data_IF_481648237643
#
_entry.id   IF_481648237643
#
_cell.length_a   1.000
_cell.length_b   1.000
_cell.length_c   1.000
_cell.angle_alpha   90.00
_cell.angle_beta   90.00
_cell.angle_gamma   90.00
#
_symmetry.space_group_name_H-M   'P 1'
#
loop_
_entity.id
_entity.type
_entity.pdbx_description
1 polymer ?
#
# COMPACT_ATOMS: atom_id res chain seq x y z
N UNK A 1 -19.48 8.66 -9.45
CA UNK A 1 -18.74 7.11 -9.16
C UNK A 1 -17.44 7.13 -8.65
N UNK A 2 -16.56 6.84 -7.22
CA UNK A 2 -15.83 7.12 -6.73
C UNK A 2 -14.33 5.90 -7.48
N UNK A 3 -14.78 4.99 -7.52
CA UNK A 3 -14.17 3.40 -7.34
C UNK A 3 -13.14 3.16 -8.33
N UNK A 4 -13.85 3.92 -9.49
CA UNK A 4 -12.90 3.78 -10.94
C UNK A 4 -13.11 5.05 -11.66
N UNK A 5 -12.55 5.93 -12.09
CA UNK A 5 -12.63 7.33 -13.44
C UNK A 5 -11.62 7.34 -14.10
N UNK A 6 -11.28 8.08 -15.20
CA UNK A 6 -10.44 8.14 -16.04
C UNK A 6 -9.11 9.19 -15.48
N UNK A 7 -9.67 10.19 -14.18
CA UNK A 7 -9.02 10.91 -13.58
C UNK A 7 -9.55 10.83 -12.02
N UNK A 8 -8.65 10.94 -11.31
CA UNK A 8 -8.57 10.75 -10.10
C UNK A 8 -7.51 11.08 -9.54
N UNK A 9 -7.85 11.72 -7.75
CA UNK A 9 -6.67 12.30 -7.06
C UNK A 9 -5.91 11.45 -6.48
N UNK A 10 -4.63 11.07 -6.33
CA UNK A 10 -3.49 10.09 -5.33
C UNK A 10 -2.58 10.66 -4.84
N UNK A 11 -2.06 10.33 -3.83
CA UNK A 11 -1.14 10.40 -3.50
C UNK A 11 -0.10 9.31 -3.35
N UNK A 12 1.23 9.10 -4.39
CA UNK A 12 2.03 8.45 -5.22
C UNK A 12 3.82 8.68 -4.10
N UNK A 13 4.34 7.86 -3.39
CA UNK A 13 5.72 7.86 -2.82
C UNK A 13 6.53 7.04 -3.51
N UNK A 14 8.42 7.99 -3.19
CA UNK A 14 8.72 7.12 -3.72
C UNK A 14 10.26 6.83 -3.11
N UNK A 15 11.01 6.60 -2.55
CA UNK A 15 11.92 5.97 -1.53
C UNK A 15 13.20 4.98 -2.01
N UNK A 16 14.72 5.26 -1.90
CA UNK A 16 15.63 4.70 -2.57
C UNK A 16 16.56 4.41 -1.06
N UNK A 17 16.88 3.28 -0.68
CA UNK A 17 17.69 3.01 0.49
C UNK A 17 18.81 2.06 0.17
N UNK A 18 19.72 2.03 1.00
CA UNK A 18 21.27 1.05 1.08
C UNK A 18 20.75 0.07 0.53
N UNK A 19 20.04 -0.55 1.95
CA UNK A 19 19.86 -1.62 1.90
C UNK A 19 18.45 -2.10 1.55
N UNK A 20 18.22 -3.50 1.66
CA UNK A 20 16.82 -4.22 1.13
C UNK A 20 16.44 -3.92 3.21
N UNK A 21 16.50 -4.28 4.20
CA UNK A 21 15.73 -4.45 5.28
C UNK A 21 15.26 -2.69 5.62
N UNK A 22 16.02 -1.82 5.13
CA UNK A 22 15.52 -0.05 5.18
C UNK A 22 14.45 0.12 4.22
N UNK A 23 14.64 -0.89 3.15
CA UNK A 23 13.32 -0.36 2.26
C UNK A 23 11.81 -1.36 2.78
N UNK A 24 12.21 -2.46 3.33
CA UNK A 24 11.30 -3.31 4.06
C UNK A 24 10.53 -2.05 5.37
N UNK A 25 11.31 -1.80 6.07
CA UNK A 25 10.56 -0.96 7.03
C UNK A 25 10.02 0.49 6.55
N UNK A 26 10.52 0.87 5.61
CA UNK A 26 9.40 1.85 5.73
C UNK A 26 8.20 1.45 4.28
N UNK A 27 8.52 0.68 3.69
CA UNK A 27 7.23 -0.32 3.18
C UNK A 27 5.95 -0.64 3.91
N UNK A 28 6.61 -0.91 5.45
CA UNK A 28 5.82 -1.76 5.60
C UNK A 28 5.24 -0.20 6.96
N UNK A 29 5.62 0.35 7.23
CA UNK A 29 5.53 2.06 7.94
C UNK A 29 4.32 2.46 7.17
N UNK A 30 4.97 2.58 5.79
CA UNK A 30 4.03 3.07 5.00
C UNK A 30 2.30 2.19 4.52
N UNK A 31 2.68 1.19 4.76
CA UNK A 31 1.48 0.19 5.14
C UNK A 31 0.41 0.19 6.34
N UNK A 32 0.92 0.73 7.16
CA UNK A 32 0.60 1.10 8.40
C UNK A 32 -0.10 2.32 8.45
N UNK A 33 0.43 3.19 7.77
CA UNK A 33 -0.07 4.75 7.82
C UNK A 33 -0.92 4.50 7.21
N UNK A 34 -1.36 3.42 5.60
CA UNK A 34 -2.42 3.63 5.12
C UNK A 34 -3.57 2.76 5.61
N UNK A 35 -3.56 1.73 6.73
CA UNK A 35 -4.16 1.07 8.05
C UNK A 35 -5.23 2.16 8.78
N UNK A 36 -4.21 3.20 9.33
CA UNK A 36 -4.41 4.27 10.38
C UNK A 36 -5.45 5.17 9.67
N UNK A 37 -5.07 5.75 8.75
CA UNK A 37 -5.99 6.50 8.10
C UNK A 37 -7.49 5.87 7.41
N UNK A 38 -7.61 4.24 6.72
CA UNK A 38 -9.12 3.96 6.55
C UNK A 38 -9.58 3.55 8.19
N UNK A 39 -9.07 3.34 8.79
CA UNK A 39 -9.63 3.10 10.24
C UNK A 39 -9.96 3.49 11.38
N UNK A 40 -9.08 4.84 11.44
CA UNK A 40 -9.69 5.96 12.07
C UNK A 40 -9.86 7.17 11.62
N UNK A 41 -9.63 7.77 10.43
CA UNK A 41 -10.00 8.80 9.68
C UNK A 41 -11.48 8.11 9.14
N UNK A 42 -11.93 7.18 8.28
CA UNK A 42 -12.55 6.81 7.59
C UNK A 42 -13.36 6.00 8.24
N UNK A 43 -12.83 5.14 9.65
CA UNK A 43 -13.52 3.95 9.80
C UNK A 43 -14.14 2.98 9.06
N UNK A 44 -12.91 2.57 8.06
CA UNK A 44 -13.33 1.13 7.55
C UNK A 44 -12.46 0.66 8.02
N UNK A 45 -13.10 -0.89 8.34
CA UNK A 45 -11.91 -1.77 8.70
C UNK A 45 -11.54 -2.66 7.76
N UNK A 46 -9.86 -2.93 7.59
CA UNK A 46 -9.20 -3.32 6.64
C UNK A 46 -8.09 -4.09 6.94
N UNK A 47 -7.97 -5.52 6.42
CA UNK A 47 -7.10 -6.27 6.78
C UNK A 47 -5.87 -6.02 5.84
N UNK A 48 -4.44 -5.71 6.44
CA UNK A 48 -3.26 -5.96 5.76
C UNK A 48 -2.72 -7.29 5.08
N UNK A 49 -2.34 -7.49 3.73
CA UNK A 49 -1.88 -8.97 3.56
C UNK A 49 -0.78 -8.66 2.47
N UNK A 50 0.09 -9.78 2.07
CA UNK A 50 0.74 -9.96 0.69
C UNK A 50 0.09 -10.43 -0.59
N UNK A 51 0.16 -9.62 -1.55
CA UNK A 51 -0.32 -10.07 -2.82
C UNK A 51 0.15 -11.40 -3.51
N UNK A 52 -0.11 -12.05 -3.71
CA UNK A 52 -0.17 -13.21 -4.43
C UNK A 52 1.15 -13.03 -6.21
N UNK A 53 1.60 -14.22 -6.38
CA UNK A 53 2.71 -13.73 -7.06
C UNK A 53 1.88 -13.49 -8.43
N UNK A 54 0.85 -13.77 -8.98
CA UNK A 54 0.18 -13.41 -9.64
C UNK A 54 -0.62 -11.72 -9.45
N UNK A 55 -0.45 -11.35 -8.79
CA UNK A 55 -1.46 -10.32 -8.47
C UNK A 55 -0.64 -9.08 -7.81
N UNK A 56 0.72 -9.45 -7.37
CA UNK A 56 1.75 -8.25 -7.77
C UNK A 56 2.01 -7.34 -8.69
N UNK A 57 2.74 -6.11 -8.44
CA UNK A 57 2.80 -5.30 -9.72
C UNK A 57 4.29 -5.81 -10.28
N UNK A 58 4.28 -5.67 -11.80
CA UNK A 58 4.94 -6.68 -12.27
C UNK A 58 6.43 -6.66 -12.00
N UNK A 59 6.87 -5.09 -11.80
CA UNK A 59 8.21 -4.51 -11.06
C UNK A 59 8.65 -5.23 -9.49
N UNK A 60 7.90 -5.16 -8.91
CA UNK A 60 7.83 -5.70 -7.20
C UNK A 60 8.61 -6.70 -7.34
N UNK A 61 9.70 -6.76 -6.09
CA UNK A 61 9.79 -8.09 -5.38
C UNK A 61 8.70 -8.79 -4.54
N UNK A 62 8.17 -7.96 -4.35
CA UNK A 62 6.33 -7.99 -2.93
C UNK A 62 5.81 -6.69 -3.02
N UNK A 63 4.37 -6.97 -2.92
CA UNK A 63 3.35 -6.29 -2.73
C UNK A 63 2.55 -6.09 -1.70
N UNK A 64 2.35 -5.72 -0.82
CA UNK A 64 1.57 -5.17 0.01
C UNK A 64 0.58 -4.72 -0.16
N UNK A 65 -0.90 -4.95 0.36
CA UNK A 65 -2.10 -4.35 0.19
C UNK A 65 -2.83 -4.41 1.41
N UNK A 66 -4.47 -3.19 0.92
CA UNK A 66 -5.13 -3.69 2.48
C UNK A 66 -6.38 -4.35 1.48
N UNK A 67 -7.24 -5.19 2.03
CA UNK A 67 -8.05 -6.12 1.78
C UNK A 67 -9.41 -5.88 2.70
N UNK A 68 -10.78 -5.43 2.41
CA UNK A 68 -11.64 -5.72 2.61
C UNK A 68 -12.42 -7.51 2.85
#
# INVERSE_FOLDING_TARGET
MFLRTSEFLWQEGHTAHETEEEAQEETMRMLEIYRRFQEEDLAIPVIPGLKTESEKFPGAIATYCMRQ
#
